data_IF_917370999963
#
_entry.id   IF_917370999963
#
_cell.length_a   1.000
_cell.length_b   1.000
_cell.length_c   1.000
_cell.angle_alpha   90.00
_cell.angle_beta   90.00
_cell.angle_gamma   90.00
#
_symmetry.space_group_name_H-M   'P 1'
#
loop_
_entity.id
_entity.type
_entity.pdbx_description
1 polymer ?
#
# COMPACT_ATOMS: atom_id res chain seq x y z
N UNK A 1 1.70 3.62 16.90
CA UNK A 1 0.81 2.67 15.98
C UNK A 1 -0.37 3.62 16.46
N UNK A 2 -1.44 3.16 15.73
CA UNK A 2 -2.80 3.14 16.12
C UNK A 2 -3.56 2.81 15.13
N UNK A 3 -5.04 2.93 15.09
CA UNK A 3 -5.85 1.99 14.85
C UNK A 3 -5.74 2.35 12.90
N UNK A 4 -5.79 0.76 11.87
CA UNK A 4 -5.23 1.14 10.70
C UNK A 4 -6.84 0.45 10.22
N UNK A 5 -7.51 0.49 9.31
CA UNK A 5 -7.99 0.01 7.80
C UNK A 5 -7.84 -1.78 7.44
N UNK A 6 -6.36 -1.69 7.35
CA UNK A 6 -5.45 -2.93 6.95
C UNK A 6 -5.68 -3.01 5.21
N UNK A 7 -6.55 -2.53 4.72
CA UNK A 7 -6.48 -2.56 3.57
C UNK A 7 -7.58 -1.65 2.23
N UNK A 8 -7.32 -0.97 2.49
CA UNK A 8 -7.09 0.51 1.86
C UNK A 8 -6.78 0.38 0.46
N UNK A 9 -7.46 0.50 -0.27
CA UNK A 9 -7.17 0.05 -1.92
C UNK A 9 -8.70 0.59 -2.65
N UNK A 10 -8.58 0.79 -4.38
CA UNK A 10 -9.07 1.35 -5.10
C UNK A 10 -11.00 1.11 -4.88
N UNK A 11 -10.67 -0.37 -4.95
CA UNK A 11 -11.84 -1.41 -4.54
C UNK A 11 -12.62 -1.14 -3.61
N UNK A 12 -12.11 -0.36 -2.44
CA UNK A 12 -12.85 -0.52 -0.93
C UNK A 12 -12.82 1.04 -0.72
N UNK A 13 -12.29 2.10 -1.99
CA UNK A 13 -12.88 3.43 -1.93
C UNK A 13 -13.98 3.96 -3.22
N UNK A 14 -14.96 4.85 -2.20
CA UNK A 14 -16.02 5.12 -3.15
C UNK A 14 -15.66 6.74 -3.32
N UNK A 15 -15.65 7.11 -4.49
CA UNK A 15 -15.63 8.70 -4.96
C UNK A 15 -16.79 9.08 -5.41
N UNK A 16 -17.26 10.34 -5.32
CA UNK A 16 -18.05 10.94 -5.46
C UNK A 16 -17.71 12.54 -5.88
N UNK A 17 -17.61 12.64 -7.23
CA UNK A 17 -17.43 13.95 -8.07
C UNK A 17 -15.64 14.53 -7.72
N UNK A 18 -14.92 13.02 -7.81
CA UNK A 18 -13.75 13.22 -7.86
C UNK A 18 -12.92 13.25 -6.42
N UNK A 19 -14.38 13.06 -5.24
CA UNK A 19 -13.61 13.30 -4.06
C UNK A 19 -13.81 11.93 -3.23
N UNK A 20 -13.01 11.39 -2.50
CA UNK A 20 -12.88 10.31 -1.59
C UNK A 20 -14.29 10.76 -0.88
N UNK A 21 -15.52 9.85 -0.59
CA UNK A 21 -16.88 9.45 0.03
C UNK A 21 -17.00 8.91 0.96
N UNK A 22 -16.27 7.78 0.85
CA UNK A 22 -16.24 6.67 2.23
C UNK A 22 -15.25 5.87 1.64
N UNK A 23 -14.68 5.14 2.64
CA UNK A 23 -14.12 4.00 2.81
C UNK A 23 -14.91 2.40 3.43
N UNK A 24 -15.08 1.69 2.92
CA UNK A 24 -15.99 0.66 3.35
C UNK A 24 -14.97 -1.18 3.09
N UNK A 25 -15.83 -1.53 3.49
CA UNK A 25 -14.67 -3.11 4.23
C UNK A 25 -13.88 -3.32 5.01
N UNK A 26 -14.11 -2.80 6.47
CA UNK A 26 -13.77 -2.56 7.64
C UNK A 26 -13.00 -4.34 8.42
N UNK A 27 -13.10 -5.13 7.71
CA UNK A 27 -12.66 -6.98 8.16
C UNK A 27 -11.44 -6.88 8.82
N UNK A 28 -10.60 -5.69 8.09
CA UNK A 28 -8.94 -5.89 8.45
C UNK A 28 -8.43 -5.21 9.33
N UNK A 29 -9.42 -4.39 9.72
CA UNK A 29 -9.11 -3.52 11.08
C UNK A 29 -8.79 -3.80 12.26
N UNK A 30 -7.07 -3.23 12.63
CA UNK A 30 -6.67 -3.82 13.65
C UNK A 30 -5.81 -2.69 13.75
N UNK A 31 -4.99 -2.63 15.32
CA UNK A 31 -3.88 -1.67 15.92
C UNK A 31 -2.72 -2.02 15.43
N UNK A 32 -1.97 -1.10 14.61
CA UNK A 32 -0.66 -1.40 14.35
C UNK A 32 -0.05 0.08 13.94
N UNK A 33 1.17 0.10 13.06
CA UNK A 33 1.98 0.50 12.78
C UNK A 33 1.33 1.67 11.92
N UNK A 34 1.03 3.01 11.46
CA UNK A 34 0.45 4.13 10.51
C UNK A 34 1.04 3.71 9.44
N UNK A 35 2.53 3.65 8.93
CA UNK A 35 3.14 3.10 8.01
C UNK A 35 2.65 2.04 7.23
N UNK A 36 2.30 1.24 8.03
CA UNK A 36 1.73 -0.38 7.38
C UNK A 36 0.26 0.13 6.01
N UNK A 37 -0.25 1.20 6.88
CA UNK A 37 -1.75 2.22 5.66
C UNK A 37 -0.96 2.78 4.74
N UNK A 38 -0.15 3.31 5.20
CA UNK A 38 0.99 4.26 4.05
C UNK A 38 1.02 3.66 2.93
N UNK A 39 1.76 2.19 3.39
CA UNK A 39 2.41 1.22 2.62
C UNK A 39 0.99 0.49 2.07
N UNK A 40 0.23 0.03 2.14
CA UNK A 40 -1.44 0.21 1.60
C UNK A 40 -2.16 0.88 1.03
N UNK A 41 -1.58 1.83 1.20
CA UNK A 41 -2.29 2.87 0.02
C UNK A 41 -1.53 3.58 -0.79
N UNK A 42 -0.08 3.19 -1.01
CA UNK A 42 0.47 3.83 -1.83
C UNK A 42 0.88 2.26 -2.98
N UNK A 43 0.74 0.81 -1.93
CA UNK A 43 0.72 -0.25 -3.39
C UNK A 43 -0.75 -0.20 -3.89
N UNK A 44 -1.79 -0.22 -3.21
CA UNK A 44 -3.16 0.36 -4.06
C UNK A 44 -3.15 1.26 -5.47
N UNK A 45 -2.53 2.41 -4.72
CA UNK A 45 -3.19 3.68 -5.37
C UNK A 45 -2.01 3.79 -6.53
N UNK A 46 -0.61 4.18 -6.19
CA UNK A 46 0.59 4.75 -7.05
C UNK A 46 1.43 3.72 -7.43
N UNK A 47 0.73 2.66 -7.74
CA UNK A 47 1.60 1.42 -9.17
C UNK A 47 0.33 1.92 -10.37
N UNK A 48 1.09 1.58 -11.25
CA UNK A 48 0.47 1.91 -12.44
C UNK A 48 1.58 0.99 -13.51
N UNK A 49 0.70 -0.61 -13.83
CA UNK A 49 1.16 -1.37 -14.78
C UNK A 49 2.01 -1.91 -13.88
N UNK A 50 2.38 -1.93 -12.62
CA UNK A 50 3.13 -2.58 -11.88
C UNK A 50 4.61 -2.04 -11.34
N UNK A 51 4.58 -0.57 -11.77
CA UNK A 51 5.60 -0.09 -11.62
C UNK A 51 5.32 1.16 -11.03
N UNK A 52 6.26 1.71 -9.69
CA UNK A 52 5.87 2.83 -8.82
C UNK A 52 5.84 4.46 -9.62
N UNK A 53 5.03 4.79 -9.37
CA UNK A 53 4.72 6.36 -10.33
C UNK A 53 5.54 6.87 -8.88
N UNK A 54 5.97 7.72 -8.87
CA UNK A 54 6.45 8.28 -8.27
C UNK A 54 5.61 10.15 -7.60
N UNK A 55 5.27 10.14 -8.99
CA UNK A 55 4.17 11.70 -8.37
C UNK A 55 3.08 11.46 -7.87
N UNK A 56 2.42 10.38 -7.97
CA UNK A 56 1.33 9.64 -7.71
C UNK A 56 1.48 9.85 -6.02
N UNK A 57 2.91 8.99 -5.70
CA UNK A 57 2.99 8.54 -4.36
C UNK A 57 3.46 10.27 -3.63
N UNK A 58 4.34 10.96 -4.34
CA UNK A 58 4.50 12.22 -3.48
C UNK A 58 3.11 12.47 -3.15
N UNK A 59 2.60 13.32 -4.10
CA UNK A 59 1.18 13.63 -3.91
C UNK A 59 0.23 12.97 -2.90
N UNK A 60 0.19 11.44 -2.81
CA UNK A 60 -0.32 11.28 -1.73
C UNK A 60 0.12 11.50 -0.38
N UNK A 61 1.25 11.30 -0.18
CA UNK A 61 2.02 11.90 0.66
C UNK A 61 2.25 13.43 1.29
N UNK A 62 2.48 13.95 0.43
CA UNK A 62 2.17 15.97 0.62
C UNK A 62 0.54 16.04 1.20
N UNK A 63 -0.25 14.98 0.72
CA UNK A 63 -1.87 15.61 1.44
C UNK A 63 -1.92 14.97 2.36
N UNK A 64 -1.26 13.83 2.85
CA UNK A 64 -1.32 13.10 4.09
C UNK A 64 -0.53 13.61 5.12
N UNK A 65 0.63 14.24 4.95
CA UNK A 65 1.01 15.21 5.70
C UNK A 65 0.70 15.82 6.38
N UNK A 66 -0.47 16.95 5.71
CA UNK A 66 -0.90 17.65 5.65
C UNK A 66 -2.05 17.75 6.77
N UNK A 67 -2.29 16.72 6.98
CA UNK A 67 -3.99 16.30 8.10
C UNK A 67 -2.86 15.51 9.46
N UNK A 68 -1.97 14.59 9.30
CA UNK A 68 -0.47 14.01 9.89
C UNK A 68 0.70 13.78 9.78
N UNK A 69 1.13 14.73 10.42
CA UNK A 69 2.88 14.97 9.86
C UNK A 69 3.65 14.12 10.57
N UNK A 70 3.86 13.22 8.77
CA UNK A 70 4.99 11.84 9.11
C UNK A 70 6.23 12.40 9.71
N UNK A 71 6.77 11.66 10.43
CA UNK A 71 7.89 12.07 11.26
C UNK A 71 8.99 11.24 10.46
N UNK A 72 10.06 11.88 11.22
CA UNK A 72 11.53 11.20 10.10
C UNK A 72 11.92 9.96 10.02
N UNK A 73 11.75 9.12 11.27
CA UNK A 73 11.39 7.72 11.47
C UNK A 73 10.79 7.23 10.62
N UNK A 74 9.33 8.17 10.17
CA UNK A 74 8.53 7.11 9.52
C UNK A 74 9.10 7.37 7.97
N UNK A 75 9.31 8.51 7.70
CA UNK A 75 9.82 9.01 6.67
C UNK A 75 11.09 7.97 6.07
N UNK A 76 11.79 7.45 7.04
CA UNK A 76 13.35 6.77 6.92
C UNK A 76 13.14 5.54 6.87
N UNK A 77 11.81 5.37 7.19
CA UNK A 77 11.61 3.34 6.47
C UNK A 77 10.66 3.72 5.91
N UNK A 78 9.65 3.92 4.89
CA UNK A 78 8.71 3.82 3.95
C UNK A 78 9.37 3.16 3.02
N UNK A 79 10.25 3.18 2.56
CA UNK A 79 10.56 2.07 1.42
C UNK A 79 10.49 0.67 2.10
N UNK A 80 10.52 0.21 3.22
CA UNK A 80 10.42 -0.65 3.70
C UNK A 80 9.12 -0.98 3.95
N UNK A 81 8.55 -0.26 4.34
CA UNK A 81 7.23 -0.58 4.51
C UNK A 81 6.41 -0.37 3.09
N UNK A 82 7.00 -0.13 2.70
CA UNK A 82 6.07 -0.36 1.06
C UNK A 82 5.99 -2.09 0.41
N UNK A 83 7.37 -2.18 0.83
CA UNK A 83 7.95 -3.93 0.26
C UNK A 83 6.68 -4.97 1.83
N UNK A 84 6.96 -4.30 3.15
CA UNK A 84 6.10 -5.22 4.29
C UNK A 84 5.05 -5.00 3.76
N UNK A 85 3.95 -3.79 3.20
CA UNK A 85 2.69 -4.10 3.23
C UNK A 85 2.32 -5.52 1.82
N UNK A 86 3.34 -5.10 0.76
CA UNK A 86 3.02 -6.08 -0.16
C UNK A 86 3.37 -7.52 0.07
N UNK A 87 4.21 -8.02 1.15
CA UNK A 87 4.42 -9.10 1.71
C UNK A 87 2.96 -9.45 2.37
N UNK A 88 1.96 -8.35 3.46
CA UNK A 88 1.24 -8.79 3.66
C UNK A 88 -0.04 -8.72 3.12
N UNK A 89 -0.25 -8.18 1.61
CA UNK A 89 -0.92 -8.59 0.38
C UNK A 89 -0.70 -10.35 0.04
N UNK A 90 0.35 -10.21 -0.30
CA UNK A 90 0.97 -11.50 -1.02
C UNK A 90 0.42 -12.96 0.19
N UNK A 91 0.58 -12.97 1.26
CA UNK A 91 0.41 -13.77 2.36
C UNK A 91 -1.33 -13.98 2.28
N UNK A 92 -1.93 -12.99 2.55
CA UNK A 92 -3.51 -12.77 2.29
C UNK A 92 -3.96 -13.60 0.77
N UNK A 93 -3.44 -13.23 0.05
CA UNK A 93 -3.75 -14.06 -1.14
C UNK A 93 -3.17 -15.51 -1.51
N UNK A 94 -2.14 -15.94 -0.83
CA UNK A 94 -2.29 -17.25 -0.53
C UNK A 94 -3.02 -17.95 0.15
N UNK A 95 -3.32 -17.03 1.46
CA UNK A 95 -4.26 -17.92 2.76
C UNK A 95 -5.42 -18.20 1.95
N UNK A 96 -6.09 -17.04 1.81
CA UNK A 96 -7.48 -17.53 1.03
C UNK A 96 -7.34 -17.75 -0.33
N UNK A 97 -6.99 -17.42 -1.36
CA UNK A 97 -7.34 -17.90 -2.63
C UNK A 97 -6.40 -19.01 -3.18
N UNK A 98 -5.08 -19.20 -2.50
CA UNK A 98 -4.39 -20.19 -3.49
C UNK A 98 -4.05 -21.35 -2.50
N UNK A 99 -3.68 -21.35 -0.84
CA UNK A 99 -3.49 -22.76 -0.64
C UNK A 99 -4.27 -23.95 -0.47
N UNK A 100 -5.83 -23.91 -0.58
CA UNK A 100 -6.83 -24.79 -0.82
C UNK A 100 -7.62 -24.50 -2.16
N UNK A 101 -7.10 -23.78 -3.19
CA UNK A 101 -7.47 -23.47 -4.52
C UNK A 101 -6.78 -23.09 -5.67
N UNK A 102 -6.86 -23.29 -6.83
CA UNK A 102 -6.06 -22.83 -8.23
C UNK A 102 -6.77 -21.63 -8.46
N UNK A 103 -6.67 -20.40 -8.19
CA UNK A 103 -6.91 -18.91 -8.37
C UNK A 103 -5.91 -18.77 -9.72
N UNK A 104 -5.66 -18.40 -10.65
CA UNK A 104 -5.40 -18.00 -11.98
C UNK A 104 -5.16 -16.75 -11.36
N UNK A 105 -6.13 -15.84 -11.61
CA UNK A 105 -6.17 -14.83 -11.09
C UNK A 105 -5.25 -13.75 -10.22
N UNK A 106 -5.47 -14.84 -8.64
CA UNK A 106 -4.88 -14.37 -8.04
C UNK A 106 -3.39 -14.98 -7.64
N UNK A 107 -3.06 -15.50 -8.05
CA UNK A 107 -1.77 -16.01 -8.76
C UNK A 107 -0.99 -14.92 -9.27
N UNK A 108 -1.22 -14.22 -10.39
CA UNK A 108 -0.91 -13.20 -11.34
C UNK A 108 -0.63 -12.11 -10.37
N UNK A 109 -2.07 -11.92 -9.54
CA UNK A 109 -1.57 -10.66 -8.42
C UNK A 109 -0.48 -10.95 -7.57
N UNK A 110 -0.24 -12.09 -6.98
CA UNK A 110 0.54 -12.66 -6.21
C UNK A 110 2.07 -12.16 -7.20
N UNK A 111 2.27 -12.63 -8.03
CA UNK A 111 3.34 -12.58 -9.04
C UNK A 111 3.40 -11.38 -9.22
N UNK A 112 2.47 -10.64 -9.26
CA UNK A 112 2.98 -8.87 -9.49
C UNK A 112 3.47 -8.30 -8.36
N UNK A 113 2.91 -8.36 -7.19
CA UNK A 113 3.53 -8.05 -6.00
C UNK A 113 4.85 -8.45 -5.52
N UNK A 114 5.20 -9.84 -5.73
CA UNK A 114 6.59 -9.85 -5.24
C UNK A 114 7.50 -9.41 -6.28
N UNK A 115 7.39 -9.00 -7.86
CA UNK A 115 7.85 -8.71 -8.69
C UNK A 115 7.98 -7.17 -8.20
N UNK A 116 7.11 -6.35 -7.80
CA UNK A 116 7.44 -4.88 -6.94
C UNK A 116 8.29 -4.81 -5.89
N UNK A 117 8.46 -5.94 -4.89
CA UNK A 117 9.41 -6.42 -4.01
C UNK A 117 10.30 -6.78 -4.18
N UNK A 118 10.54 -7.17 -5.50
CA UNK A 118 12.18 -7.90 -6.11
C UNK A 118 12.47 -6.35 -6.47
N UNK A 119 11.86 -5.25 -7.17
CA UNK A 119 12.25 -4.05 -8.06
C UNK A 119 12.30 -3.12 -7.00
N UNK A 120 11.93 -2.97 -5.78
CA UNK A 120 12.03 -2.14 -4.65
C UNK A 120 13.63 -2.81 -3.81
N UNK A 121 13.81 -4.23 -3.79
CA UNK A 121 14.54 -4.15 -2.83
C UNK A 121 16.26 -4.23 -3.95
N UNK A 122 16.36 -4.02 -5.20
CA UNK A 122 17.21 -3.89 -5.98
C UNK A 122 17.41 -1.95 -6.70
N UNK A 123 16.67 -1.46 -6.26
CA UNK A 123 16.50 -0.38 -7.03
C UNK A 123 15.76 0.51 -5.80
N UNK A 124 16.62 1.21 -4.72
CA UNK A 124 15.90 2.04 -3.58
C UNK A 124 15.21 3.12 -4.26
N UNK A 125 14.22 3.63 -3.55
CA UNK A 125 12.96 4.76 -4.22
C UNK A 125 14.61 5.92 -4.22
N UNK A 126 14.28 6.66 -5.17
CA UNK A 126 14.83 8.18 -5.17
C UNK A 126 15.06 8.49 -3.82
N UNK A 127 15.84 9.53 -3.64
CA UNK A 127 15.96 10.01 -2.30
C UNK A 127 14.71 11.48 -3.09
N UNK A 128 13.53 11.81 -1.77
CA UNK A 128 12.69 12.47 -2.22
C UNK A 128 12.93 13.26 -0.56
N UNK A 129 12.59 14.65 -0.81
CA UNK A 129 12.23 15.51 0.04
C UNK A 129 11.47 14.96 0.96
N UNK A 130 11.54 14.98 2.64
CA UNK A 130 9.76 14.33 3.56
C UNK A 130 9.41 15.57 3.15
N UNK A 131 7.46 15.99 3.13
CA UNK A 131 7.07 16.63 2.95
C UNK A 131 6.84 17.41 4.25
#
# INVERSE_FOLDING_TARGET
QGLIHGDVFPDNTLFHNGKLSALIDFEEVCVDSLLMEIGMCINGFCFINNELDLSLMESFLLSYHQIRPITQDEFGLLHEYIQWAAHGMISWHLRYFLIHRKNPKQLKRVQQLMQRVKTLRKNRIPEMKRP
#
